data_IF_651651452617
#
_entry.id   IF_651651452617
#
_cell.length_a   1.000
_cell.length_b   1.000
_cell.length_c   1.000
_cell.angle_alpha   90.00
_cell.angle_beta   90.00
_cell.angle_gamma   90.00
#
_symmetry.space_group_name_H-M   'P 1'
#
loop_
_entity.id
_entity.type
_entity.pdbx_description
1 polymer ?
#
# COMPACT_ATOMS: atom_id res chain seq x y z
N UNK A 1 -28.91 24.13 -78.69
CA UNK A 1 -27.68 23.93 -78.44
C UNK A 1 -27.13 25.55 -78.87
N UNK A 2 -26.41 25.91 -77.66
CA UNK A 2 -24.97 25.03 -77.13
C UNK A 2 -25.29 25.21 -75.69
N UNK A 3 -24.15 24.57 -74.76
CA UNK A 3 -24.20 24.06 -73.35
C UNK A 3 -24.18 25.39 -72.32
N UNK A 4 -24.45 25.12 -71.27
CA UNK A 4 -24.11 26.00 -69.89
C UNK A 4 -22.87 25.35 -68.92
N UNK A 5 -21.72 25.14 -68.91
CA UNK A 5 -21.08 24.68 -68.24
C UNK A 5 -21.40 25.17 -66.71
N UNK A 6 -21.90 24.11 -65.93
CA UNK A 6 -21.63 24.46 -64.18
C UNK A 6 -20.24 24.59 -63.88
N UNK A 7 -20.10 25.32 -63.20
CA UNK A 7 -18.55 25.48 -62.37
C UNK A 7 -19.20 24.65 -60.65
N UNK A 8 -19.23 23.62 -60.69
CA UNK A 8 -19.41 22.86 -59.25
C UNK A 8 -18.47 23.75 -58.59
N UNK A 9 -18.37 24.28 -56.74
CA UNK A 9 -17.24 24.64 -56.18
C UNK A 9 -17.35 23.06 -55.37
N UNK A 10 -16.08 22.93 -55.11
CA UNK A 10 -15.61 21.39 -54.17
C UNK A 10 -15.91 21.44 -52.81
N UNK A 11 -17.25 20.21 -52.76
CA UNK A 11 -17.77 20.35 -51.65
C UNK A 11 -16.98 19.98 -50.08
N UNK A 12 -15.24 20.30 -50.35
CA UNK A 12 -14.69 19.74 -49.52
C UNK A 12 -14.39 21.24 -48.42
N UNK A 13 -14.25 22.27 -48.69
CA UNK A 13 -14.60 23.44 -48.17
C UNK A 13 -15.73 23.89 -47.16
N UNK A 14 -16.86 23.29 -47.12
CA UNK A 14 -17.99 23.08 -46.19
C UNK A 14 -18.01 22.26 -44.47
N UNK A 15 -17.23 20.61 -45.05
CA UNK A 15 -17.15 19.80 -44.57
C UNK A 15 -15.90 19.95 -43.67
N UNK A 16 -14.85 20.75 -44.01
CA UNK A 16 -13.49 21.09 -43.23
C UNK A 16 -14.09 22.36 -42.47
N UNK A 17 -15.16 23.23 -42.37
CA UNK A 17 -15.65 23.91 -41.63
C UNK A 17 -16.63 23.75 -40.24
N UNK A 18 -17.08 22.32 -40.96
CA UNK A 18 -18.57 22.08 -40.00
C UNK A 18 -17.85 21.00 -39.15
N UNK A 19 -16.09 19.86 -39.74
CA UNK A 19 -15.31 19.31 -38.57
C UNK A 19 -14.64 19.82 -37.47
N UNK A 20 -14.33 21.39 -37.81
CA UNK A 20 -13.26 22.24 -37.42
C UNK A 20 -14.04 22.62 -35.96
N UNK A 21 -15.54 23.01 -36.44
CA UNK A 21 -16.41 23.20 -35.60
C UNK A 21 -17.10 22.39 -34.15
N UNK A 22 -17.17 21.39 -34.98
CA UNK A 22 -17.22 20.26 -33.89
C UNK A 22 -16.20 19.82 -32.84
N UNK A 23 -14.95 19.90 -33.20
CA UNK A 23 -13.80 19.60 -32.92
C UNK A 23 -13.76 20.93 -31.93
N UNK A 24 -14.04 22.28 -32.19
CA UNK A 24 -13.87 23.27 -31.62
C UNK A 24 -15.23 23.47 -29.91
N UNK A 25 -16.16 22.46 -30.33
CA UNK A 25 -17.34 22.13 -29.59
C UNK A 25 -16.65 21.44 -28.70
N UNK A 26 -16.34 20.15 -28.91
CA UNK A 26 -15.96 19.04 -28.76
C UNK A 26 -14.53 19.79 -27.38
N UNK A 27 -13.48 20.49 -27.65
CA UNK A 27 -12.33 20.57 -26.95
C UNK A 27 -13.01 21.68 -26.16
N UNK A 28 -13.60 22.46 -26.20
CA UNK A 28 -14.50 23.60 -25.34
C UNK A 28 -15.16 22.77 -24.41
N UNK A 29 -15.92 21.72 -24.69
CA UNK A 29 -16.58 21.32 -23.39
C UNK A 29 -15.98 20.40 -22.68
N UNK A 30 -14.59 19.84 -23.78
CA UNK A 30 -13.98 18.76 -22.87
C UNK A 30 -12.88 20.03 -21.81
N UNK A 31 -12.10 20.90 -22.22
CA UNK A 31 -11.95 21.87 -21.60
C UNK A 31 -12.79 22.24 -20.29
N UNK A 32 -13.83 22.27 -20.44
CA UNK A 32 -14.73 23.29 -19.13
C UNK A 32 -15.08 21.91 -18.35
N UNK A 33 -15.09 20.70 -18.84
CA UNK A 33 -15.45 19.55 -17.69
C UNK A 33 -14.18 18.73 -17.15
N UNK A 34 -12.93 19.29 -17.73
CA UNK A 34 -11.50 19.35 -17.03
C UNK A 34 -11.34 20.17 -15.97
N UNK A 35 -11.48 21.46 -16.32
CA UNK A 35 -11.53 22.72 -15.48
C UNK A 35 -12.34 22.54 -14.46
N UNK A 36 -13.98 21.86 -14.87
CA UNK A 36 -14.82 21.66 -13.59
C UNK A 36 -14.76 20.50 -12.89
N UNK A 37 -13.50 19.07 -13.00
CA UNK A 37 -13.33 18.39 -12.47
C UNK A 37 -11.76 18.57 -11.47
N UNK A 38 -10.88 19.36 -11.84
CA UNK A 38 -10.06 20.24 -11.24
C UNK A 38 -10.09 21.31 -10.08
N UNK A 39 -11.46 21.91 -10.81
CA UNK A 39 -11.96 23.14 -9.75
C UNK A 39 -13.11 22.20 -8.80
N UNK A 40 -13.97 21.02 -8.72
CA UNK A 40 -14.12 20.13 -8.04
C UNK A 40 -13.73 19.81 -7.00
N UNK A 41 -12.04 19.25 -7.73
CA UNK A 41 -11.42 18.67 -6.70
C UNK A 41 -10.35 19.40 -5.40
N UNK A 42 -10.46 20.90 -6.63
CA UNK A 42 -9.71 21.98 -5.63
C UNK A 42 -10.68 22.51 -4.68
N UNK A 43 -11.78 22.50 -4.55
CA UNK A 43 -12.86 22.79 -4.20
C UNK A 43 -13.28 22.37 -3.17
N UNK A 44 -13.23 20.64 -3.35
CA UNK A 44 -13.59 19.58 -2.25
C UNK A 44 -12.43 19.76 -1.29
N UNK A 45 -11.20 19.78 -2.02
CA UNK A 45 -9.96 19.82 -0.75
C UNK A 45 -10.07 21.21 0.01
N UNK A 46 -10.53 22.16 -0.44
CA UNK A 46 -10.43 23.43 0.03
C UNK A 46 -11.99 23.91 1.45
N UNK A 47 -12.79 22.97 1.41
CA UNK A 47 -13.73 22.96 2.08
C UNK A 47 -14.55 22.23 3.56
N UNK A 48 -13.25 20.65 3.63
CA UNK A 48 -13.52 20.06 4.59
C UNK A 48 -12.57 20.08 5.61
N UNK A 49 -13.29 20.45 7.28
CA UNK A 49 -12.49 20.00 7.91
C UNK A 49 -12.79 18.49 8.58
N UNK A 50 -11.51 17.94 8.46
CA UNK A 50 -11.50 16.14 9.10
C UNK A 50 -12.42 15.95 9.77
N UNK A 51 -13.91 15.61 9.56
CA UNK A 51 -15.02 14.98 10.28
C UNK A 51 -15.07 13.75 10.26
N UNK A 52 -14.37 12.74 11.18
CA UNK A 52 -13.82 11.46 11.33
C UNK A 52 -14.65 10.39 11.89
N UNK A 53 -15.02 9.84 11.04
CA UNK A 53 -16.58 8.60 11.59
C UNK A 53 -15.60 7.70 12.49
N UNK A 54 -16.38 7.17 13.70
CA UNK A 54 -16.14 6.22 15.06
C UNK A 54 -14.66 5.34 14.51
N UNK A 55 -13.98 5.31 15.44
CA UNK A 55 -13.04 3.90 15.35
C UNK A 55 -13.09 2.91 16.12
N UNK A 56 -14.62 2.83 17.23
CA UNK A 56 -14.18 2.18 17.88
C UNK A 56 -15.16 0.84 17.79
N UNK A 57 -15.10 0.73 16.78
CA UNK A 57 -16.24 -0.68 15.63
C UNK A 57 -15.08 -1.80 15.02
N UNK A 58 -13.76 -1.50 15.08
CA UNK A 58 -12.62 -2.27 14.08
C UNK A 58 -12.63 -3.21 15.19
N UNK A 59 -12.60 -4.74 14.24
CA UNK A 59 -12.10 -5.87 14.91
C UNK A 59 -10.82 -6.08 15.43
N UNK A 60 -9.77 -5.35 14.68
CA UNK A 60 -8.74 -5.32 15.19
C UNK A 60 -8.26 -4.70 16.19
N UNK A 61 -8.54 -3.50 16.85
CA UNK A 61 -8.71 -2.79 17.58
C UNK A 61 -8.88 -3.47 19.05
N UNK A 62 -9.64 -4.52 18.85
CA UNK A 62 -11.14 -5.37 20.12
C UNK A 62 -9.91 -6.02 21.01
N UNK A 63 -8.71 -6.58 20.31
CA UNK A 63 -7.42 -7.35 21.32
C UNK A 63 -6.79 -6.09 21.87
N UNK A 64 -6.37 -5.13 21.59
CA UNK A 64 -5.18 -4.32 22.13
C UNK A 64 -6.31 -3.18 23.40
N UNK A 65 -5.42 -4.04 24.41
CA UNK A 65 -5.75 -3.37 25.56
C UNK A 65 -5.82 -1.94 25.82
N UNK A 66 -6.98 -1.81 27.18
CA UNK A 66 -7.05 -0.30 26.86
C UNK A 66 -5.83 0.50 27.53
N UNK A 67 -4.66 -0.10 27.96
CA UNK A 67 -3.65 0.83 28.67
C UNK A 67 -2.36 0.83 26.96
N UNK A 68 -2.69 0.44 26.23
CA UNK A 68 -1.55 0.49 25.30
C UNK A 68 -1.78 1.23 23.81
N UNK A 69 -3.29 1.93 23.76
CA UNK A 69 -3.87 2.91 23.44
C UNK A 69 -3.11 4.51 23.62
N UNK A 70 -2.50 4.36 24.77
CA UNK A 70 -2.19 5.79 25.18
C UNK A 70 -0.51 5.85 25.28
N UNK A 71 0.42 5.07 25.01
CA UNK A 71 1.62 4.71 24.56
C UNK A 71 2.05 5.33 23.46
N UNK A 72 3.37 6.59 23.25
CA UNK A 72 3.89 6.87 22.49
C UNK A 72 5.27 6.32 22.31
N UNK A 73 5.82 6.37 20.82
CA UNK A 73 7.25 6.02 20.82
C UNK A 73 8.32 7.32 21.05
N UNK A 74 9.91 7.57 21.33
CA UNK A 74 10.47 8.50 21.62
C UNK A 74 10.10 10.09 20.60
N UNK A 75 9.51 9.89 19.24
CA UNK A 75 8.96 11.11 18.75
C UNK A 75 7.64 11.75 19.70
N UNK A 76 6.69 10.97 20.30
CA UNK A 76 5.50 11.53 20.42
C UNK A 76 4.31 10.76 19.82
N UNK A 77 4.82 9.80 18.83
CA UNK A 77 3.19 8.95 17.78
C UNK A 77 2.63 8.04 18.72
N UNK A 78 1.77 8.31 18.21
CA UNK A 78 0.81 7.14 19.13
C UNK A 78 1.52 5.84 18.82
N UNK A 79 1.49 4.43 19.56
CA UNK A 79 2.36 3.72 18.91
C UNK A 79 0.72 2.59 18.65
N UNK A 80 -0.31 2.53 18.73
CA UNK A 80 -1.43 2.26 18.08
C UNK A 80 -2.10 3.07 17.23
N UNK A 81 -3.28 2.84 15.95
CA UNK A 81 -3.58 3.87 15.35
C UNK A 81 -5.28 4.79 15.97
N UNK A 82 -4.71 5.73 16.43
CA UNK A 82 -5.43 6.90 16.60
C UNK A 82 -5.30 8.02 15.58
N UNK A 83 -6.96 8.21 14.97
CA UNK A 83 -6.63 8.94 13.99
C UNK A 83 -6.45 11.06 14.96
N UNK A 84 -7.03 10.69 16.20
CA UNK A 84 -6.92 11.95 16.69
C UNK A 84 -5.70 12.32 17.12
N UNK A 85 -4.84 11.70 17.42
CA UNK A 85 -3.88 11.87 18.52
C UNK A 85 -3.05 11.52 17.38
N UNK A 86 -3.26 11.52 16.07
CA UNK A 86 -1.96 11.21 14.92
C UNK A 86 -2.45 12.33 14.38
N UNK A 87 -3.30 13.04 14.32
CA UNK A 87 -3.68 14.75 13.43
C UNK A 87 -3.20 15.33 14.32
N UNK A 88 -3.59 15.51 15.93
CA UNK A 88 -3.20 16.47 16.20
C UNK A 88 -1.66 16.61 16.54
N UNK A 89 -1.13 15.12 16.97
CA UNK A 89 0.84 15.57 16.71
C UNK A 89 0.59 16.20 15.63
N UNK A 90 0.22 15.78 14.49
CA UNK A 90 1.14 16.52 13.07
C UNK A 90 0.81 18.00 13.20
N UNK A 91 -0.47 18.07 13.56
CA UNK A 91 -1.09 19.31 13.72
C UNK A 91 0.28 21.14 14.72
N UNK A 92 0.90 19.87 15.63
CA UNK A 92 1.57 20.51 16.45
C UNK A 92 2.94 20.99 15.30
N UNK A 93 3.55 19.38 14.59
CA UNK A 93 4.52 19.80 13.75
C UNK A 93 4.38 20.95 12.51
N UNK A 94 3.68 22.14 12.55
CA UNK A 94 3.61 22.91 11.85
C UNK A 94 3.63 22.77 10.08
N UNK A 95 3.84 22.96 9.02
CA UNK A 95 3.48 22.55 8.19
C UNK A 95 3.91 21.34 7.35
N UNK A 96 4.14 19.99 8.17
CA UNK A 96 4.59 19.20 7.45
C UNK A 96 3.11 18.55 6.84
N UNK A 97 2.41 18.10 7.66
CA UNK A 97 1.30 17.69 6.72
C UNK A 97 0.80 18.46 5.25
N UNK A 98 1.17 19.64 5.25
CA UNK A 98 0.19 20.52 4.33
C UNK A 98 1.53 20.16 3.10
N UNK A 99 2.99 20.20 3.50
CA UNK A 99 4.23 19.34 2.53
C UNK A 99 3.76 18.54 2.06
N UNK A 100 3.32 17.43 2.48
CA UNK A 100 2.99 16.13 2.17
C UNK A 100 2.07 15.59 1.51
N UNK A 101 0.73 17.11 1.68
CA UNK A 101 -0.39 16.85 0.94
C UNK A 101 -0.23 17.19 -0.06
N UNK A 102 0.80 18.39 -0.48
CA UNK A 102 1.09 19.49 -1.21
C UNK A 102 1.67 18.30 -2.38
N UNK A 103 3.04 17.72 -1.98
CA UNK A 103 3.82 16.33 -2.52
C UNK A 103 2.64 14.85 -3.06
N UNK A 104 1.70 15.07 -2.37
CA UNK A 104 0.99 13.76 -2.49
C UNK A 104 -0.07 14.43 -4.21
N UNK A 105 -0.79 15.89 -4.23
CA UNK A 105 -1.54 16.29 -4.80
C UNK A 105 -0.51 15.96 -6.15
N UNK A 106 0.62 16.96 -6.21
CA UNK A 106 1.55 17.50 -7.43
C UNK A 106 2.06 15.96 -8.10
N UNK A 107 1.76 14.48 -7.53
CA UNK A 107 2.40 13.66 -8.02
C UNK A 107 0.37 12.74 -8.64
N UNK A 108 -0.84 13.27 -7.72
CA UNK A 108 -2.10 12.33 -8.25
C UNK A 108 -2.68 13.22 -9.05
N UNK A 109 -2.40 14.79 -9.12
CA UNK A 109 -3.61 15.26 -9.73
C UNK A 109 -3.15 15.60 -11.68
N UNK A 110 -1.94 15.25 -11.81
CA UNK A 110 -1.95 15.23 -13.28
C UNK A 110 -2.01 13.87 -13.69
N UNK A 111 -2.16 12.82 -13.07
CA UNK A 111 -2.84 11.34 -13.36
C UNK A 111 -3.94 11.14 -13.49
N UNK A 112 -4.80 12.06 -12.52
CA UNK A 112 -6.24 12.16 -12.57
C UNK A 112 -6.33 12.79 -13.70
N UNK A 113 -6.01 14.25 -14.19
CA UNK A 113 -6.04 15.30 -15.11
C UNK A 113 -5.57 14.80 -16.48
N UNK A 114 -5.05 13.55 -16.74
CA UNK A 114 -4.70 12.60 -17.53
C UNK A 114 -6.18 11.87 -17.86
N UNK A 115 -6.53 10.72 -16.97
CA UNK A 115 -7.15 10.11 -16.84
C UNK A 115 -9.09 10.74 -17.57
N UNK A 116 -9.43 11.90 -16.86
CA UNK A 116 -10.15 12.55 -17.46
C UNK A 116 -10.40 13.17 -18.41
N UNK A 117 -9.20 13.58 -18.99
CA UNK A 117 -8.95 14.09 -20.43
C UNK A 117 -9.23 12.85 -21.31
N UNK A 118 -8.78 11.47 -21.18
CA UNK A 118 -8.91 10.52 -21.70
C UNK A 118 -10.36 10.54 -21.80
N UNK A 119 -10.94 10.29 -20.75
CA UNK A 119 -13.00 9.78 -20.46
C UNK A 119 -13.48 10.57 -21.57
N UNK A 120 -13.11 12.41 -21.36
CA UNK A 120 -13.91 13.51 -22.17
C UNK A 120 -13.40 12.84 -23.44
N UNK A 121 -12.30 12.97 -24.06
CA UNK A 121 -11.86 12.61 -25.47
C UNK A 121 -12.69 11.39 -26.38
N UNK A 122 -12.54 10.15 -25.58
CA UNK A 122 -12.90 9.07 -26.21
C UNK A 122 -13.81 7.83 -25.27
N UNK A 123 -14.41 8.83 -24.59
CA UNK A 123 -15.48 7.91 -23.14
C UNK A 123 -14.16 6.91 -22.65
N UNK A 124 -15.26 5.52 -22.29
CA UNK A 124 -14.50 4.55 -21.35
C UNK A 124 -13.76 3.78 -21.91
N UNK A 125 -13.67 3.74 -23.47
CA UNK A 125 -13.18 3.34 -24.70
C UNK A 125 -11.79 3.53 -24.56
N UNK A 126 -11.39 5.11 -24.77
CA UNK A 126 -9.89 5.63 -24.56
C UNK A 126 -9.12 5.03 -23.15
N UNK A 127 -9.87 4.68 -22.34
CA UNK A 127 -9.28 4.16 -20.79
C UNK A 127 -9.12 3.09 -20.95
N UNK A 128 -9.65 2.05 -21.68
CA UNK A 128 -9.09 0.83 -22.06
C UNK A 128 -8.66 0.88 -22.99
N UNK A 129 -8.36 1.43 -23.77
CA UNK A 129 -7.46 1.14 -24.77
C UNK A 129 -6.09 1.63 -24.25
N UNK A 130 -6.03 2.19 -22.90
CA UNK A 130 -4.55 2.92 -22.42
C UNK A 130 -4.18 2.79 -21.00
N UNK A 131 -5.60 0.87 -20.39
CA UNK A 131 -5.21 1.23 -19.52
C UNK A 131 -3.55 0.01 -19.01
N UNK A 132 -3.15 -0.13 -19.63
CA UNK A 132 -1.62 -1.00 -19.30
C UNK A 132 -1.11 0.64 -19.30
N UNK A 133 -0.95 1.42 -19.88
CA UNK A 133 0.07 2.88 -19.61
C UNK A 133 -0.39 3.34 -18.63
N UNK A 134 -1.58 2.95 -18.15
CA UNK A 134 -2.56 4.24 -16.56
C UNK A 134 -1.92 2.79 -15.69
N UNK A 135 -2.14 2.07 -15.51
CA UNK A 135 -1.57 0.96 -14.53
C UNK A 135 0.34 0.80 -14.50
N UNK A 136 0.56 1.21 -15.61
CA UNK A 136 2.31 1.48 -15.00
C UNK A 136 2.49 2.81 -14.51
N UNK A 137 1.82 3.88 -15.08
CA UNK A 137 1.82 5.71 -14.36
C UNK A 137 1.39 5.12 -12.96
N UNK A 138 0.37 4.49 -13.01
CA UNK A 138 -0.40 4.37 -11.13
C UNK A 138 0.86 3.97 -10.36
N UNK A 139 1.54 2.54 -10.59
CA UNK A 139 2.84 2.14 -10.00
C UNK A 139 3.90 2.90 -9.91
N UNK A 140 4.20 3.64 -10.65
CA UNK A 140 5.02 4.38 -10.49
C UNK A 140 4.83 5.74 -9.63
N UNK A 141 3.74 6.10 -9.62
CA UNK A 141 3.23 7.26 -8.71
C UNK A 141 3.26 6.46 -7.33
N UNK A 142 3.17 5.45 -7.23
CA UNK A 142 2.11 4.49 -6.02
C UNK A 142 4.48 4.55 -4.84
N UNK A 143 5.39 4.03 -6.26
CA UNK A 143 6.28 3.97 -5.77
C UNK A 143 7.25 5.12 -5.18
N UNK A 144 7.08 6.34 -5.70
CA UNK A 144 7.46 7.40 -5.95
C UNK A 144 6.59 8.13 -4.33
N UNK A 145 5.61 7.84 -4.04
CA UNK A 145 4.72 8.42 -2.77
C UNK A 145 5.71 7.75 -1.63
N UNK A 146 6.01 6.02 -1.98
CA UNK A 146 6.86 5.53 -1.26
C UNK A 146 5.94 4.23 -0.02
N UNK A 147 6.63 4.19 1.16
CA UNK A 147 6.13 2.55 1.70
C UNK A 147 4.70 2.54 1.83
N UNK A 148 4.33 3.79 2.64
CA UNK A 148 2.55 3.24 2.76
C UNK A 148 1.55 3.18 1.50
N UNK A 149 2.26 4.02 0.34
CA UNK A 149 1.28 3.32 -0.92
C UNK A 149 1.83 2.39 -1.41
N UNK A 150 3.43 2.03 -1.14
CA UNK A 150 3.73 0.58 -2.07
C UNK A 150 2.60 -0.61 -1.15
N UNK A 151 2.70 -0.42 0.03
CA UNK A 151 1.78 -1.12 0.99
C UNK A 151 0.15 -1.22 0.58
N UNK A 152 -0.20 -0.02 0.33
CA UNK A 152 -1.66 -0.03 -0.02
C UNK A 152 -1.82 -0.70 -1.57
N UNK A 153 -0.58 -0.41 -2.56
CA UNK A 153 -0.68 -1.46 -4.05
C UNK A 153 -0.66 -2.95 -3.77
N UNK A 154 0.24 -3.54 -3.06
CA UNK A 154 0.10 -4.98 -2.50
C UNK A 154 -1.07 -5.28 -1.69
N UNK A 155 -1.55 -4.81 -0.95
CA UNK A 155 -3.01 -4.93 -0.46
C UNK A 155 -3.99 -5.14 -1.64
N UNK A 156 -3.89 -3.94 -2.51
CA UNK A 156 -4.73 -4.23 -3.85
C UNK A 156 -4.27 -5.13 -5.13
N UNK A 157 -2.98 -5.59 -5.18
CA UNK A 157 -2.68 -6.68 -6.32
C UNK A 157 -3.51 -7.61 -5.90
N UNK A 158 -3.65 -8.17 -5.25
CA UNK A 158 -3.84 -9.54 -4.77
C UNK A 158 -5.89 -9.88 -5.06
N UNK A 159 -6.82 -8.24 -5.28
CA UNK A 159 -8.08 -8.33 -5.75
C UNK A 159 -8.42 -8.19 -6.87
N UNK A 160 -8.76 -9.46 -7.47
CA UNK A 160 -9.52 -9.51 -9.15
C UNK A 160 -10.69 -9.33 -9.05
N UNK A 161 -11.21 -9.38 -8.15
CA UNK A 161 -12.85 -8.26 -7.84
C UNK A 161 -12.65 -6.67 -7.96
N UNK A 162 -11.69 -6.55 -7.49
CA UNK A 162 -11.97 -4.70 -7.50
C UNK A 162 -11.01 -4.50 -8.56
N UNK A 163 -9.87 -5.00 -9.24
CA UNK A 163 -9.07 -4.20 -10.33
C UNK A 163 -8.87 -5.23 -11.91
N UNK A 164 -8.45 -4.40 -12.64
CA UNK A 164 -8.63 -5.11 -14.07
C UNK A 164 -7.37 -5.93 -14.03
N UNK A 165 -6.64 -7.37 -14.94
CA UNK A 165 -6.02 -7.73 -14.98
C UNK A 165 -4.05 -6.71 -15.35
N UNK A 166 -4.42 -6.12 -16.30
CA UNK A 166 -3.60 -5.05 -16.64
C UNK A 166 -2.98 -4.28 -15.50
N UNK A 167 -3.86 -3.69 -14.51
CA UNK A 167 -2.92 -3.38 -12.87
C UNK A 167 -2.83 -4.09 -12.27
N UNK A 168 -3.41 -5.37 -11.88
CA UNK A 168 -3.01 -6.21 -10.82
C UNK A 168 -1.52 -7.03 -11.60
N UNK A 169 -1.28 -6.44 -12.97
CA UNK A 169 0.53 -7.28 -13.14
C UNK A 169 1.32 -6.23 -12.92
N UNK A 170 0.93 -5.02 -12.73
CA UNK A 170 1.70 -3.45 -12.75
C UNK A 170 1.61 -3.21 -11.34
N UNK A 171 0.83 -3.56 -10.42
CA UNK A 171 1.30 -3.66 -8.70
C UNK A 171 1.54 -4.59 -8.35
N UNK A 172 1.63 -5.89 -8.78
CA UNK A 172 2.15 -7.05 -8.35
C UNK A 172 4.14 -7.05 -8.19
N UNK A 173 4.46 -5.94 -9.09
CA UNK A 173 5.55 -5.79 -9.31
C UNK A 173 6.52 -4.39 -8.10
N UNK A 174 5.37 -4.52 -7.18
CA UNK A 174 5.43 -3.29 -5.90
C UNK A 174 5.74 -4.72 -4.97
N UNK A 175 5.78 -5.77 -5.05
CA UNK A 175 6.46 -6.88 -4.29
C UNK A 175 7.96 -6.95 -4.30
N UNK A 176 8.10 -6.89 -5.58
CA UNK A 176 9.66 -6.89 -5.96
C UNK A 176 10.83 -6.01 -5.86
N UNK A 177 9.70 -4.98 -6.14
CA UNK A 177 10.57 -3.12 -6.10
C UNK A 177 11.27 -2.68 -4.89
N UNK A 178 11.43 -2.97 -3.81
CA UNK A 178 11.65 -2.41 -2.75
C UNK A 178 12.97 -1.99 -2.52
N UNK A 179 13.43 -0.77 -2.66
CA UNK A 179 15.31 -0.44 -2.53
C UNK A 179 15.18 -0.86 -1.19
N UNK A 180 16.64 -1.01 -0.92
CA UNK A 180 17.37 -1.55 0.51
C UNK A 180 17.08 -0.33 1.16
N UNK A 181 17.37 0.54 2.33
CA UNK A 181 17.72 1.86 3.19
C UNK A 181 19.41 1.65 3.55
N UNK A 182 20.30 2.65 3.62
CA UNK A 182 21.33 2.33 3.82
C UNK A 182 21.85 1.35 5.21
N UNK A 183 22.72 0.28 5.27
CA UNK A 183 23.05 -0.85 5.89
C UNK A 183 23.66 -0.19 7.35
N UNK A 184 24.12 0.99 7.00
CA UNK A 184 25.12 1.22 8.28
C UNK A 184 24.03 1.97 9.08
N UNK A 185 22.77 2.47 8.77
CA UNK A 185 21.48 3.02 9.31
C UNK A 185 20.98 1.99 10.19
N UNK A 186 20.50 0.39 9.67
CA UNK A 186 20.41 -0.69 9.75
C UNK A 186 21.31 -0.91 11.23
N UNK A 187 22.08 -1.36 10.54
CA UNK A 187 23.40 -1.55 11.56
C UNK A 187 22.86 -0.82 13.04
N UNK A 188 23.60 0.16 12.77
CA UNK A 188 23.35 1.10 14.54
C UNK A 188 21.59 0.66 15.22
N UNK A 189 20.51 0.63 14.31
CA UNK A 189 19.37 0.79 14.81
C UNK A 189 19.31 -0.91 15.09
N UNK A 190 19.73 -1.77 15.11
CA UNK A 190 19.56 -3.06 15.70
C UNK A 190 20.42 -3.38 16.66
N UNK A 191 21.56 -2.23 16.77
CA UNK A 191 22.85 -2.44 17.96
C UNK A 191 22.04 -1.61 19.06
N UNK A 192 21.10 -0.77 18.82
CA UNK A 192 20.64 0.46 19.38
C UNK A 192 18.96 -0.61 20.17
N UNK A 193 18.70 -1.28 19.26
CA UNK A 193 17.43 -1.66 20.04
C UNK A 193 17.85 -3.17 21.20
N UNK A 194 19.21 -4.00 20.65
CA UNK A 194 19.78 -4.90 21.62
C UNK A 194 20.44 -4.57 22.61
N UNK A 195 20.61 -2.88 22.79
CA UNK A 195 21.29 -2.63 23.69
C UNK A 195 22.77 -2.82 24.12
N UNK A 196 23.52 -3.31 22.82
CA UNK A 196 24.80 -3.89 23.04
C UNK A 196 25.47 -4.09 21.34
N UNK A 197 26.63 -3.67 21.43
CA UNK A 197 27.49 -3.73 20.47
C UNK A 197 26.80 -5.16 19.06
N UNK A 198 27.40 -4.98 17.92
CA UNK A 198 26.58 -6.05 17.16
C UNK A 198 27.27 -7.49 17.10
N UNK A 199 28.47 -7.68 17.43
CA UNK A 199 29.55 -8.46 17.58
C UNK A 199 29.29 -9.26 18.64
N UNK A 200 28.56 -8.47 20.06
CA UNK A 200 28.82 -9.44 21.43
C UNK A 200 27.05 -10.25 20.89
N UNK A 201 25.80 -10.52 20.02
CA UNK A 201 24.75 -10.90 20.19
C UNK A 201 25.54 -11.81 18.37
N UNK A 202 25.80 -11.10 17.46
CA UNK A 202 26.11 -12.19 16.00
C UNK A 202 27.57 -11.94 15.98
N UNK A 203 28.11 -13.29 15.65
CA UNK A 203 29.55 -13.55 15.02
C UNK A 203 29.89 -13.35 13.58
N UNK A 204 28.14 -13.15 12.94
CA UNK A 204 29.11 -13.13 11.09
C UNK A 204 27.42 -12.21 11.38
N UNK A 205 26.99 -11.59 10.26
CA UNK A 205 25.99 -10.74 9.66
C UNK A 205 26.75 -10.33 8.28
N UNK A 206 25.48 -9.92 7.24
CA UNK A 206 25.48 -9.55 5.70
C UNK A 206 25.93 -8.48 5.78
N UNK A 207 26.73 -7.83 5.11
CA UNK A 207 26.74 -6.77 4.85
C UNK A 207 25.83 -5.88 4.27
N UNK A 208 25.00 -6.57 3.03
CA UNK A 208 23.82 -6.10 2.56
C UNK A 208 22.67 -6.87 2.92
N UNK A 209 21.19 -6.14 3.21
CA UNK A 209 20.53 -6.97 3.13
C UNK A 209 19.76 -8.06 2.24
N UNK A 210 19.52 -9.48 2.42
CA UNK A 210 18.96 -10.04 2.07
C UNK A 210 17.70 -10.27 1.33
N UNK A 211 16.97 -9.00 1.89
CA UNK A 211 15.71 -8.73 1.39
C UNK A 211 15.11 -7.48 1.71
N UNK A 212 14.45 -6.70 1.28
CA UNK A 212 13.85 -5.71 1.70
C UNK A 212 12.37 -5.69 1.29
N UNK A 213 11.58 -5.63 2.21
CA UNK A 213 10.20 -4.92 2.28
C UNK A 213 9.79 -3.52 2.59
N UNK A 214 8.47 -2.95 2.19
CA UNK A 214 7.91 -1.94 2.34
C UNK A 214 8.33 -1.33 4.12
N UNK A 215 8.02 -2.10 4.84
CA UNK A 215 8.50 -1.45 6.28
C UNK A 215 9.76 -1.60 7.06
N UNK A 216 10.84 -2.73 6.54
CA UNK A 216 11.77 -3.43 6.86
C UNK A 216 12.49 -4.00 5.96
N UNK A 217 13.75 -4.59 6.51
CA UNK A 217 14.96 -5.48 5.64
C UNK A 217 15.13 -6.61 6.16
N UNK A 218 15.46 -7.65 6.18
CA UNK A 218 15.94 -8.56 6.43
C UNK A 218 17.44 -8.99 6.27
N UNK A 219 18.62 -9.32 7.41
CA UNK A 219 19.84 -9.65 7.59
C UNK A 219 19.78 -11.03 7.54
N UNK A 220 21.00 -11.93 6.92
CA UNK A 220 21.42 -13.17 7.67
C UNK A 220 22.27 -13.25 8.76
N UNK A 221 22.29 -13.55 10.08
CA UNK A 221 23.33 -13.73 10.86
C UNK A 221 23.15 -14.84 11.99
N UNK A 222 24.59 -15.07 12.33
CA UNK A 222 25.27 -15.70 12.89
C UNK A 222 24.96 -15.82 14.78
N UNK A 223 23.78 -16.46 15.63
CA UNK A 223 24.42 -16.22 16.57
C UNK A 223 25.54 -16.22 17.56
N UNK A 224 25.91 -15.70 18.30
CA UNK A 224 27.49 -15.76 18.97
C UNK A 224 27.14 -17.06 19.94
N UNK A 225 26.30 -17.17 20.71
CA UNK A 225 25.59 -18.03 21.80
C UNK A 225 25.59 -19.44 21.57
N UNK A 226 25.24 -19.63 20.12
CA UNK A 226 24.67 -21.22 19.62
C UNK A 226 25.28 -21.20 18.48
N UNK A 227 25.95 -20.54 17.58
CA UNK A 227 26.60 -20.62 16.86
C UNK A 227 25.07 -20.72 15.20
N UNK A 228 24.07 -20.40 15.51
CA UNK A 228 22.63 -21.23 14.63
C UNK A 228 22.35 -19.54 13.91
N UNK A 229 22.17 -20.03 12.57
CA UNK A 229 22.09 -18.83 11.36
C UNK A 229 20.26 -18.33 11.65
N UNK A 230 20.40 -16.93 11.99
CA UNK A 230 19.21 -16.40 11.95
C UNK A 230 19.21 -15.12 10.61
N UNK A 231 17.31 -15.52 10.48
CA UNK A 231 17.29 -13.84 9.59
C UNK A 231 16.77 -13.00 10.80
N UNK A 232 17.33 -11.59 10.68
CA UNK A 232 17.25 -10.66 11.25
C UNK A 232 16.54 -9.18 10.33
N UNK A 233 15.09 -9.19 10.82
CA UNK A 233 14.73 -8.34 10.18
C UNK A 233 14.41 -6.75 11.27
N UNK A 234 14.29 -5.89 10.50
CA UNK A 234 14.89 -4.98 10.81
C UNK A 234 13.81 -3.74 10.45
N UNK A 235 12.93 -2.80 11.27
CA UNK A 235 12.24 -2.00 10.63
C UNK A 235 13.10 -0.93 10.10
N UNK A 236 12.41 0.41 8.59
CA UNK A 236 12.83 1.39 8.36
C UNK A 236 12.76 2.45 9.32
N UNK A 237 13.87 3.48 9.37
CA UNK A 237 13.86 4.61 10.39
C UNK A 237 13.29 5.36 10.19
N UNK A 238 12.35 5.92 11.03
CA UNK A 238 11.45 6.72 11.00
C UNK A 238 9.93 6.27 10.69
N UNK A 239 9.46 4.73 10.27
CA UNK A 239 8.72 4.58 9.71
C UNK A 239 6.90 4.18 10.28
N UNK A 240 6.94 4.63 11.50
CA UNK A 240 5.71 4.73 11.90
C UNK A 240 5.44 6.35 11.87
N UNK A 241 6.78 7.52 11.90
CA UNK A 241 6.59 9.33 11.17
C UNK A 241 5.90 9.04 10.18
N UNK A 242 6.74 8.17 8.97
CA UNK A 242 5.99 7.98 7.35
C UNK A 242 5.06 7.82 7.16
N UNK A 243 4.34 6.46 8.14
CA UNK A 243 3.23 5.91 8.13
C UNK A 243 2.08 7.17 8.50
N UNK A 244 2.07 7.61 9.61
CA UNK A 244 1.16 8.11 10.68
C UNK A 244 0.71 9.16 9.68
N UNK A 245 1.76 9.77 8.82
CA UNK A 245 1.58 11.32 8.00
C UNK A 245 1.06 11.17 6.70
N UNK A 246 1.36 9.76 5.98
CA UNK A 246 0.82 9.36 4.50
C UNK A 246 -0.57 8.83 5.05
N UNK A 247 -1.47 8.10 6.12
CA UNK A 247 -2.55 7.58 6.37
C UNK A 247 -3.55 8.63 6.64
N UNK A 248 -2.88 10.48 7.30
CA UNK A 248 -3.63 11.51 7.19
C UNK A 248 -4.07 11.71 6.14
N UNK A 249 -2.61 11.94 5.08
CA UNK A 249 -3.44 11.95 3.65
C UNK A 249 -4.09 11.14 3.09
N UNK A 250 -3.96 9.94 3.02
CA UNK A 250 -4.84 9.26 2.48
C UNK A 250 -6.25 9.32 2.92
N UNK A 251 -6.41 9.74 4.25
CA UNK A 251 -8.08 9.80 5.00
C UNK A 251 -8.07 11.01 4.21
N UNK A 252 -7.67 12.18 4.26
CA UNK A 252 -7.94 13.44 3.58
C UNK A 252 -8.63 12.77 1.92
N UNK A 253 -7.78 12.12 1.30
CA UNK A 253 -7.88 12.31 -0.25
C UNK A 253 -9.35 10.97 -0.24
N UNK A 254 -9.30 10.08 0.89
CA UNK A 254 -10.75 9.31 0.84
C UNK A 254 -11.62 9.88 1.39
N UNK A 255 -11.73 11.03 2.10
CA UNK A 255 -12.36 12.06 2.11
C UNK A 255 -13.08 12.70 1.17
N UNK A 256 -12.00 13.54 0.26
CA UNK A 256 -12.36 14.23 -0.56
C UNK A 256 -13.51 13.28 -1.93
N UNK A 257 -13.15 11.91 -2.35
CA UNK A 257 -13.24 11.04 -2.68
C UNK A 257 -14.53 10.59 -2.24
N UNK A 258 -14.70 10.37 -1.25
CA UNK A 258 -16.54 9.81 -0.73
C UNK A 258 -17.13 11.10 -1.30
N UNK A 259 -17.12 12.64 -1.06
CA UNK A 259 -17.73 13.36 -1.29
C UNK A 259 -17.96 13.80 -1.99
N UNK A 260 -16.90 13.34 -3.57
CA UNK A 260 -16.89 13.42 -4.62
C UNK A 260 -18.41 11.96 -5.13
N UNK A 261 -17.99 10.83 -4.61
CA UNK A 261 -19.14 9.80 -5.60
C UNK A 261 -20.56 10.40 -4.21
N UNK A 262 -20.65 10.90 -3.73
CA UNK A 262 -22.01 11.26 -2.81
C UNK A 262 -22.50 12.45 -3.53
N UNK A 263 -21.64 13.24 -4.01
CA UNK A 263 -22.44 14.05 -5.36
C UNK A 263 -22.65 13.48 -6.67
N UNK A 264 -21.99 12.66 -7.62
CA UNK A 264 -22.21 12.36 -8.70
C UNK A 264 -22.46 10.72 -9.09
N UNK A 265 -22.97 9.92 -7.98
CA UNK A 265 -22.38 8.74 -8.15
C UNK A 265 -23.40 8.24 -6.54
N UNK A 266 -24.66 8.80 -6.47
CA UNK A 266 -25.50 8.35 -5.07
C UNK A 266 -25.78 7.21 -5.30
N UNK A 267 -25.84 6.05 -5.63
CA UNK A 267 -26.15 5.12 -5.73
C UNK A 267 -25.16 4.48 -5.29
N UNK A 268 -23.63 4.66 -5.57
CA UNK A 268 -23.04 4.18 -4.63
C UNK A 268 -22.86 4.55 -3.12
N UNK A 269 -23.03 3.45 -2.18
CA UNK A 269 -23.08 3.34 -0.43
C UNK A 269 -21.76 2.71 0.01
N UNK A 270 -21.19 2.43 -1.00
CA UNK A 270 -19.34 2.23 -0.17
C UNK A 270 -18.98 3.33 0.62
N UNK A 271 -18.32 2.85 1.81
CA UNK A 271 -17.92 3.43 2.79
C UNK A 271 -16.21 3.80 2.59
N UNK A 272 -15.74 4.10 2.04
CA UNK A 272 -14.55 4.57 1.61
C UNK A 272 -13.14 4.90 2.99
N UNK A 273 -13.78 6.05 3.12
CA UNK A 273 -13.02 6.36 4.82
C UNK A 273 -13.20 5.51 5.77
N UNK A 274 -14.30 5.00 6.04
CA UNK A 274 -14.02 3.56 7.19
C UNK A 274 -13.47 2.12 6.72
N UNK A 275 -13.36 1.81 4.86
CA UNK A 275 -12.55 0.98 4.36
C UNK A 275 -10.88 1.07 4.83
N UNK A 276 -10.40 2.57 4.09
CA UNK A 276 -9.03 2.93 4.69
C UNK A 276 -9.08 3.07 6.10
N UNK A 277 -9.73 3.13 7.02
CA UNK A 277 -9.46 3.37 8.17
C UNK A 277 -9.37 2.05 8.94
N UNK A 278 -9.65 1.00 8.49
CA UNK A 278 -10.03 -0.32 8.58
C UNK A 278 -8.06 -1.05 8.56
N UNK A 279 -8.02 -0.37 7.29
CA UNK A 279 -6.84 -0.63 6.44
C UNK A 279 -5.63 0.02 7.52
N UNK A 280 -5.98 1.05 8.01
CA UNK A 280 -4.39 1.76 8.82
C UNK A 280 -4.50 1.28 9.84
N UNK A 281 -5.83 0.80 10.84
CA UNK A 281 -5.88 0.16 11.97
C UNK A 281 -4.72 -1.36 12.02
N UNK A 282 -5.09 -2.33 10.55
CA UNK A 282 -4.24 -3.42 10.39
C UNK A 282 -2.43 -2.87 9.83
N UNK A 283 -2.91 -2.19 9.05
CA UNK A 283 -1.32 -1.84 9.28
C UNK A 283 -0.67 -0.93 9.96
N UNK A 284 -0.87 -0.01 10.85
CA UNK A 284 -0.30 0.41 11.82
C UNK A 284 -0.22 -0.86 13.18
N UNK A 285 -0.79 -1.83 13.14
CA UNK A 285 -0.46 -3.00 13.94
C UNK A 285 0.84 -3.82 13.58
N UNK A 286 1.08 -3.78 12.19
CA UNK A 286 2.16 -4.23 11.51
C UNK A 286 3.40 -3.83 12.18
N UNK A 287 3.28 -2.49 12.78
CA UNK A 287 4.65 -1.63 12.77
C UNK A 287 4.78 -1.94 14.33
N UNK A 288 4.20 -3.10 14.69
CA UNK A 288 4.95 -3.56 16.34
C UNK A 288 5.33 -5.22 15.73
N UNK A 289 6.40 -5.43 15.52
CA UNK A 289 7.09 -6.85 15.52
C UNK A 289 7.12 -7.45 16.14
N UNK A 290 6.65 -6.71 17.74
CA UNK A 290 5.84 -7.82 18.76
C UNK A 290 5.12 -8.81 18.34
N UNK A 291 3.84 -8.21 17.60
CA UNK A 291 2.43 -9.07 17.42
C UNK A 291 2.66 -9.98 16.59
N UNK A 292 3.73 -9.60 15.39
CA UNK A 292 4.49 -10.37 14.64
C UNK A 292 5.00 -12.23 15.42
N UNK A 293 5.93 -11.75 15.93
CA UNK A 293 6.30 -12.26 16.67
C UNK A 293 5.47 -13.53 17.71
N UNK A 294 4.51 -12.93 18.49
CA UNK A 294 3.61 -13.30 19.31
C UNK A 294 2.96 -14.89 18.27
N UNK A 295 2.04 -14.16 17.13
CA UNK A 295 1.61 -14.64 15.84
C UNK A 295 1.95 -15.62 15.22
N UNK A 296 3.57 -15.41 14.88
CA UNK A 296 4.26 -16.51 14.20
C UNK A 296 4.50 -17.59 15.52
N UNK A 297 5.05 -17.29 16.87
CA UNK A 297 4.62 -18.13 17.83
C UNK A 297 3.62 -19.13 18.19
N UNK A 298 2.50 -18.43 18.15
CA UNK A 298 0.64 -18.92 18.19
C UNK A 298 0.96 -19.98 17.25
N UNK A 299 0.89 -19.77 16.42
CA UNK A 299 0.79 -20.05 14.62
C UNK A 299 2.00 -21.56 14.52
N UNK A 300 3.22 -21.28 14.87
CA UNK A 300 3.70 -22.35 15.24
C UNK A 300 3.19 -23.84 16.12
N UNK A 301 3.08 -23.24 17.16
CA UNK A 301 2.28 -23.90 18.94
C UNK A 301 0.98 -24.72 17.98
N UNK A 302 0.06 -23.89 17.23
CA UNK A 302 -1.21 -24.35 16.54
C UNK A 302 -0.93 -25.37 15.67
N UNK A 303 -0.31 -25.06 14.79
CA UNK A 303 0.12 -26.10 13.25
C UNK A 303 1.00 -27.60 14.07
N UNK A 304 1.92 -27.36 14.68
CA UNK A 304 2.18 -28.48 15.40
C UNK A 304 1.86 -29.57 16.58
N UNK A 305 0.90 -28.80 17.00
CA UNK A 305 -0.40 -29.87 17.40
C UNK A 305 -1.21 -30.37 16.71
N UNK A 306 -2.25 -29.49 15.45
CA UNK A 306 -2.95 -30.07 14.55
C UNK A 306 -1.88 -31.64 13.78
N UNK A 307 -0.35 -31.79 14.05
CA UNK A 307 0.34 -32.36 13.28
C UNK A 307 0.24 -32.53 11.67
N UNK A 308 -0.03 -30.84 11.10
CA UNK A 308 0.14 -30.01 9.72
C UNK A 308 1.33 -30.52 9.07
N UNK A 309 1.59 -31.82 8.46
CA UNK A 309 2.67 -32.16 7.40
C UNK A 309 3.01 -31.24 6.54
N UNK A 310 4.23 -30.92 6.08
CA UNK A 310 5.10 -30.32 4.78
C UNK A 310 4.66 -29.16 4.99
N UNK A 311 4.61 -28.26 6.13
CA UNK A 311 4.69 -26.88 7.05
C UNK A 311 5.53 -26.71 7.86
N UNK A 312 6.58 -25.45 7.80
CA UNK A 312 7.62 -25.77 8.94
C UNK A 312 6.99 -24.21 9.00
N UNK A 313 7.31 -23.56 10.56
CA UNK A 313 7.56 -22.27 11.07
C UNK A 313 8.17 -22.27 11.82
N UNK A 314 9.34 -20.62 11.30
CA UNK A 314 10.63 -20.54 11.66
C UNK A 314 10.95 -20.16 13.17
N UNK A 315 11.32 -20.84 14.35
CA UNK A 315 11.90 -19.94 15.30
C UNK A 315 11.99 -18.88 15.64
N UNK A 316 11.05 -17.86 17.06
CA UNK A 316 11.42 -16.67 17.21
C UNK A 316 12.11 -16.78 18.10
N UNK A 317 12.91 -15.78 17.84
CA UNK A 317 13.93 -16.05 19.28
C UNK A 317 13.84 -14.48 20.03
N UNK A 318 13.36 -14.92 20.86
CA UNK A 318 12.38 -13.84 21.58
C UNK A 318 12.45 -12.50 22.58
N UNK A 319 13.93 -13.11 23.02
CA UNK A 319 14.64 -12.16 23.45
C UNK A 319 15.44 -11.10 23.01
N UNK A 320 15.72 -11.40 22.09
CA UNK A 320 16.39 -10.55 21.04
C UNK A 320 15.29 -9.52 19.91
N UNK A 321 14.00 -10.18 19.75
CA UNK A 321 12.83 -9.33 19.57
C UNK A 321 12.54 -8.11 20.58
N UNK A 322 12.18 -7.06 19.47
CA UNK A 322 11.81 -5.82 19.92
C UNK A 322 10.74 -5.27 19.36
N UNK A 323 9.74 -3.92 19.97
CA UNK A 323 8.64 -3.51 18.50
C UNK A 323 9.44 -3.25 17.38
N UNK A 324 10.70 -2.85 16.99
CA UNK A 324 11.64 -2.79 15.71
C UNK A 324 12.53 -3.72 15.03
N UNK A 325 12.50 -4.89 16.00
CA UNK A 325 13.37 -5.91 15.63
C UNK A 325 12.61 -7.30 15.81
N UNK A 326 12.88 -8.12 14.99
CA UNK A 326 12.33 -8.97 14.55
C UNK A 326 13.74 -10.46 14.52
N UNK A 327 13.79 -11.75 15.29
CA UNK A 327 15.09 -12.17 14.87
C UNK A 327 14.22 -13.52 15.00
N UNK A 328 14.40 -14.42 13.69
CA UNK A 328 13.82 -15.48 13.59
C UNK A 328 15.09 -16.92 13.05
N UNK A 329 14.45 -18.18 12.91
CA UNK A 329 15.25 -18.95 12.42
C UNK A 329 15.28 -18.79 10.98
N UNK A 330 17.00 -19.02 10.43
CA UNK A 330 17.25 -19.05 9.17
C UNK A 330 17.10 -20.31 8.21
N UNK A 331 15.57 -20.02 7.16
CA UNK A 331 14.94 -21.13 6.51
C UNK A 331 16.02 -20.65 5.03
N UNK A 332 16.83 -21.83 4.50
CA UNK A 332 16.96 -22.39 3.28
C UNK A 332 16.09 -22.63 2.60
N UNK A 333 15.46 -22.27 1.30
CA UNK A 333 14.48 -22.47 0.31
C UNK A 333 14.58 -21.81 -1.05
N UNK A 334 13.49 -22.33 -1.95
CA UNK A 334 13.20 -21.68 -3.09
C UNK A 334 12.37 -20.83 -2.71
N UNK A 335 12.34 -19.75 -3.10
CA UNK A 335 10.49 -18.57 -3.56
C UNK A 335 9.54 -19.30 -4.13
N UNK A 336 7.95 -19.73 -3.88
CA UNK A 336 7.10 -20.46 -4.56
C UNK A 336 7.34 -19.52 -6.00
N UNK A 337 7.54 -17.97 -5.86
CA UNK A 337 7.68 -17.21 -7.33
C UNK A 337 8.58 -17.67 -8.44
N UNK A 338 9.74 -18.22 -7.48
CA UNK A 338 11.14 -18.95 -8.35
C UNK A 338 10.22 -20.75 -9.16
N UNK A 339 9.53 -21.29 -8.55
CA UNK A 339 9.11 -23.08 -8.65
C UNK A 339 8.73 -22.77 -9.91
N UNK A 340 8.91 -23.65 -10.71
CA UNK A 340 8.32 -24.30 -11.69
C UNK A 340 6.93 -24.60 -11.42
N UNK A 341 5.80 -24.13 -12.64
CA UNK A 341 4.28 -24.85 -12.22
C UNK A 341 3.58 -26.27 -12.17
N UNK A 342 4.74 -26.97 -12.15
CA UNK A 342 4.83 -28.36 -11.78
C UNK A 342 4.96 -28.85 -10.21
N UNK A 343 6.47 -28.11 -9.55
CA UNK A 343 6.67 -27.67 -8.91
C UNK A 343 5.58 -27.25 -7.41
N UNK A 344 4.86 -26.19 -7.78
CA UNK A 344 3.61 -25.37 -6.84
C UNK A 344 2.86 -26.42 -7.50
N UNK A 345 2.31 -26.94 -8.14
CA UNK A 345 1.15 -27.65 -8.16
C UNK A 345 1.29 -28.93 -7.05
N UNK A 346 2.46 -29.07 -7.32
CA UNK A 346 2.64 -30.35 -5.86
C UNK A 346 2.61 -29.99 -4.92
N UNK A 347 2.75 -28.47 -4.41
CA UNK A 347 2.06 -28.62 -3.16
C UNK A 347 1.08 -27.53 -2.50
N UNK A 348 -0.10 -27.49 -3.75
CA UNK A 348 -1.42 -26.97 -3.76
C UNK A 348 -1.88 -27.73 -2.43
N UNK A 349 -1.80 -29.15 -2.41
CA UNK A 349 -2.36 -29.91 -1.40
C UNK A 349 -1.82 -29.65 -0.05
N UNK A 350 -0.97 -29.04 0.46
CA UNK A 350 -0.13 -28.98 1.43
C UNK A 350 -0.54 -27.69 1.84
N UNK A 351 -1.09 -26.97 0.71
CA UNK A 351 -1.32 -25.21 1.17
C UNK A 351 -2.43 -25.00 1.33
N UNK A 352 -3.52 -25.96 0.77
CA UNK A 352 -5.05 -25.87 0.87
C UNK A 352 -4.89 -26.55 2.69
N UNK A 353 -4.59 -27.68 2.48
CA UNK A 353 -4.69 -28.44 4.35
C UNK A 353 -4.03 -27.62 5.25
N UNK A 354 -2.72 -26.74 5.09
CA UNK A 354 -2.34 -25.60 5.74
C UNK A 354 -3.52 -24.53 6.31
N UNK A 355 -4.20 -23.75 5.13
CA UNK A 355 -5.25 -22.93 4.96
C UNK A 355 -6.19 -23.44 5.44
N UNK A 356 -6.62 -24.62 5.42
CA UNK A 356 -8.11 -25.36 5.86
C UNK A 356 -7.97 -25.26 7.75
N UNK A 357 -6.81 -25.99 7.85
CA UNK A 357 -6.61 -26.61 9.18
C UNK A 357 -6.35 -24.80 10.23
N UNK A 358 -5.73 -23.94 9.80
CA UNK A 358 -6.17 -22.69 9.94
C UNK A 358 -7.58 -21.84 10.42
N UNK A 359 -8.21 -22.16 9.30
CA UNK A 359 -9.28 -21.47 9.09
C UNK A 359 -10.51 -22.30 10.12
N UNK A 360 -10.87 -23.85 9.82
CA UNK A 360 -11.87 -24.42 10.19
C UNK A 360 -11.77 -25.12 11.25
N UNK A 361 -10.19 -25.68 11.98
CA UNK A 361 -9.75 -26.32 13.14
C UNK A 361 -9.44 -25.10 13.78
N UNK A 362 -8.35 -24.70 14.22
CA UNK A 362 -7.90 -23.49 15.18
C UNK A 362 -8.17 -22.23 15.01
N UNK A 363 -9.04 -21.73 14.18
CA UNK A 363 -9.77 -20.35 14.24
C UNK A 363 -8.80 -19.32 14.41
N UNK A 364 -7.07 -19.64 13.80
CA UNK A 364 -6.15 -18.40 13.63
C UNK A 364 -5.72 -19.00 12.66
N UNK A 365 -5.31 -17.81 11.47
CA UNK A 365 -5.26 -18.05 10.29
C UNK A 365 -3.90 -16.91 9.26
N UNK A 366 -3.66 -17.46 8.82
CA UNK A 366 -2.89 -16.30 8.14
C UNK A 366 -3.90 -15.79 6.79
N UNK A 367 -3.95 -14.42 6.80
CA UNK A 367 -4.63 -13.72 6.11
C UNK A 367 -4.31 -13.34 5.05
N UNK A 368 -3.26 -13.10 4.45
CA UNK A 368 -2.53 -12.43 3.06
C UNK A 368 -1.26 -12.92 2.98
N UNK A 369 -1.09 -14.69 3.01
CA UNK A 369 0.24 -15.61 2.24
C UNK A 369 0.96 -15.07 1.10
#
# INVERSE_FOLDING_TARGET
MPMAMGVEEPDTVRRAAEGGFLERRFAANAATAAITAAQAVSEAVAMRELEAPDVDKSFIAQDIGSERVKTVDEEGLPLVYDKALIEKYWKAQGSALQQRWTEFLGLSVPFLTKMVGMLITGGTGELQKNEKNLAEDARIIIEKLGPTYIKGGQMMSVRPDVLSQPVLEELSKLQDAVKPFNSSVAIAQIERELGQPLGAVFTEISEEPVAAASLAQVYKAKLAATGEWVAVKIQRPSVLSVVSKDLYVLRRAAEVYQGLMERFAPRQRTNYVGLLNEWAIGFYTELDFTNEAKNQMKMRELLDKEDVSGVYVPQVYEDLCTRRLLVTEWIDGKKLSQCEPKEVRELIEVGQECFLTQLLKVGFFHADP
#
